data_IF_665508096468
#
_entry.id   IF_665508096468
#
_cell.length_a   1.000
_cell.length_b   1.000
_cell.length_c   1.000
_cell.angle_alpha   90.00
_cell.angle_beta   90.00
_cell.angle_gamma   90.00
#
_symmetry.space_group_name_H-M   'P 1'
#
loop_
_entity.id
_entity.type
_entity.pdbx_description
1 polymer ?
#
# COMPACT_ATOMS: atom_id res chain seq x y z
N UNK A 1 17.74 -20.27 22.37
CA UNK A 1 16.09 -20.21 22.04
C UNK A 1 15.13 -21.28 21.19
N UNK A 2 14.70 -21.89 21.64
CA UNK A 2 13.71 -22.73 21.02
C UNK A 2 12.85 -21.98 20.12
N UNK A 3 13.46 -21.96 18.95
CA UNK A 3 12.78 -22.38 17.42
C UNK A 3 11.51 -23.17 17.35
N UNK A 4 10.58 -22.53 17.24
CA UNK A 4 9.29 -22.90 17.47
C UNK A 4 8.95 -23.45 15.73
N UNK A 5 8.81 -24.57 15.48
CA UNK A 5 8.84 -24.77 13.87
C UNK A 5 7.62 -24.72 13.07
N UNK A 6 7.28 -23.87 12.27
CA UNK A 6 5.68 -23.97 11.46
C UNK A 6 5.87 -25.37 10.79
N UNK A 7 4.77 -26.63 10.94
CA UNK A 7 4.73 -27.63 10.21
C UNK A 7 3.87 -27.14 8.61
N UNK A 8 2.94 -26.68 9.10
CA UNK A 8 2.30 -26.05 7.58
C UNK A 8 1.97 -24.16 7.82
N UNK A 9 2.12 -23.83 6.89
CA UNK A 9 1.82 -22.13 6.74
C UNK A 9 1.19 -21.51 5.74
N UNK A 10 -0.29 -21.25 5.99
CA UNK A 10 -1.26 -20.57 5.09
C UNK A 10 -1.19 -19.44 4.86
N UNK A 11 -1.01 -18.61 3.85
CA UNK A 11 -1.20 -17.12 3.89
C UNK A 11 -2.16 -16.49 2.71
N UNK A 12 -3.23 -15.65 3.58
CA UNK A 12 -4.50 -15.53 3.05
C UNK A 12 -4.26 -13.93 3.03
N UNK A 13 -4.66 -13.13 1.71
CA UNK A 13 -4.97 -12.13 1.75
C UNK A 13 -5.93 -11.25 2.43
N UNK A 14 -6.54 -10.27 3.65
CA UNK A 14 -7.72 -10.40 4.04
C UNK A 14 -8.15 -8.77 3.97
N UNK A 15 -7.09 -7.77 3.39
CA UNK A 15 -7.34 -6.81 3.11
C UNK A 15 -6.26 -5.83 2.07
N UNK A 16 -6.46 -4.79 2.23
CA UNK A 16 -5.51 -4.10 0.73
C UNK A 16 -3.94 -4.28 1.72
N UNK A 17 -3.41 -3.60 2.73
CA UNK A 17 -2.28 -3.89 4.08
C UNK A 17 -2.36 -4.92 4.55
N UNK A 18 -3.51 -6.05 4.73
CA UNK A 18 -3.73 -6.72 5.59
C UNK A 18 -3.54 -8.65 5.59
N UNK A 19 -2.81 -8.88 5.68
CA UNK A 19 -2.64 -10.41 5.41
C UNK A 19 -3.06 -11.17 6.59
N UNK A 20 -3.50 -12.45 6.31
CA UNK A 20 -3.44 -13.40 7.58
C UNK A 20 -2.70 -14.84 7.47
N UNK A 21 -2.02 -14.93 8.26
CA UNK A 21 -0.87 -16.07 8.40
C UNK A 21 -1.60 -17.12 9.48
N UNK A 22 -2.23 -18.46 8.62
CA UNK A 22 -2.50 -19.63 10.09
C UNK A 22 -1.44 -20.31 10.20
N UNK A 23 -0.70 -20.68 10.69
CA UNK A 23 0.41 -21.93 11.07
C UNK A 23 -0.28 -22.79 11.80
N UNK A 24 0.32 -23.95 11.54
CA UNK A 24 0.32 -25.38 12.33
C UNK A 24 1.09 -25.50 13.11
N UNK A 25 1.20 -25.65 14.53
CA UNK A 25 3.00 -25.74 15.20
C UNK A 25 3.01 -27.09 15.36
N UNK A 26 4.51 -27.93 15.85
CA UNK A 26 4.48 -29.19 16.24
C UNK A 26 3.57 -29.67 17.18
N UNK A 27 3.12 -30.80 17.38
CA UNK A 27 2.02 -31.50 18.72
C UNK A 27 3.42 -31.27 19.72
N UNK A 28 4.58 -31.38 20.14
CA UNK A 28 5.13 -31.16 21.05
C UNK A 28 5.90 -29.96 21.68
N UNK A 29 5.03 -28.97 20.70
CA UNK A 29 5.13 -27.48 21.15
C UNK A 29 4.06 -27.15 21.97
N UNK A 30 3.39 -27.34 22.91
CA UNK A 30 2.73 -26.75 23.98
C UNK A 30 3.86 -25.73 24.64
N UNK A 31 3.52 -24.54 24.29
CA UNK A 31 3.89 -23.21 24.22
C UNK A 31 3.03 -22.26 25.45
N UNK A 32 3.47 -21.75 26.39
CA UNK A 32 2.57 -20.98 26.99
C UNK A 32 2.64 -19.32 26.26
N UNK A 33 1.54 -18.60 26.49
CA UNK A 33 1.34 -17.35 25.73
C UNK A 33 2.72 -16.51 25.47
N UNK A 34 4.05 -16.23 26.14
CA UNK A 34 4.86 -15.84 25.81
C UNK A 34 5.91 -16.50 25.00
N UNK A 35 6.10 -17.62 24.87
CA UNK A 35 6.85 -18.73 23.98
C UNK A 35 5.96 -18.22 22.19
N UNK A 36 4.90 -18.72 22.54
CA UNK A 36 4.04 -17.64 21.31
C UNK A 36 4.11 -16.77 20.66
N UNK A 37 4.35 -15.88 21.56
CA UNK A 37 4.73 -14.30 21.45
C UNK A 37 5.80 -13.94 20.63
N UNK A 38 6.65 -14.81 21.54
CA UNK A 38 8.46 -14.72 20.62
C UNK A 38 8.49 -15.18 19.59
N UNK A 39 7.73 -16.16 19.16
CA UNK A 39 8.00 -17.35 17.88
C UNK A 39 7.03 -16.46 16.98
N UNK A 40 6.15 -15.73 17.33
CA UNK A 40 5.23 -14.83 16.28
C UNK A 40 6.16 -13.54 15.57
N UNK A 41 7.06 -12.79 16.00
CA UNK A 41 7.55 -11.51 15.86
C UNK A 41 8.57 -12.40 15.07
N UNK A 42 9.05 -13.53 16.05
CA UNK A 42 9.98 -14.06 14.40
C UNK A 42 9.54 -14.74 13.06
N UNK A 43 8.00 -14.87 13.02
CA UNK A 43 7.43 -15.73 12.00
C UNK A 43 6.87 -14.44 11.00
N UNK A 44 6.68 -13.19 11.93
CA UNK A 44 6.21 -11.82 10.89
C UNK A 44 7.57 -11.65 10.09
N UNK A 45 8.74 -11.74 11.11
CA UNK A 45 9.91 -11.00 10.24
C UNK A 45 9.93 -12.15 8.46
N UNK A 46 10.22 -13.26 9.10
CA UNK A 46 10.31 -14.39 8.01
C UNK A 46 9.23 -13.90 6.54
N UNK A 47 7.86 -14.02 6.95
CA UNK A 47 6.66 -14.08 6.45
C UNK A 47 6.42 -12.59 5.68
N UNK A 48 7.48 -11.40 6.31
CA UNK A 48 7.28 -10.36 5.58
C UNK A 48 8.21 -10.54 4.45
N UNK A 49 9.30 -10.61 5.15
CA UNK A 49 10.42 -11.34 4.23
C UNK A 49 10.07 -12.05 2.88
N UNK A 50 9.58 -13.00 3.17
CA UNK A 50 9.30 -13.71 1.87
C UNK A 50 8.08 -12.92 1.23
N UNK A 51 6.89 -12.77 1.39
CA UNK A 51 5.88 -11.95 0.68
C UNK A 51 6.54 -10.73 -0.06
N UNK A 52 7.55 -9.38 0.17
CA UNK A 52 8.00 -8.86 0.00
C UNK A 52 9.06 -9.62 -1.63
N UNK A 53 9.43 -10.83 -1.12
CA UNK A 53 9.88 -11.52 -2.75
C UNK A 53 9.34 -12.09 -3.53
N UNK A 54 7.55 -12.31 -3.25
CA UNK A 54 6.86 -13.48 -4.10
C UNK A 54 5.60 -12.70 -4.79
N UNK A 55 5.05 -11.38 -3.15
CA UNK A 55 3.91 -10.79 -3.75
C UNK A 55 4.32 -9.39 -3.78
N UNK A 56 3.67 -8.55 -4.74
CA UNK A 56 3.58 -7.08 -5.03
C UNK A 56 3.56 -5.91 -3.79
N UNK A 57 4.50 -6.57 -2.27
CA UNK A 57 4.29 -5.76 -1.18
C UNK A 57 5.95 -4.69 -1.27
N UNK A 58 5.78 -3.83 -1.26
CA UNK A 58 6.72 -2.41 -1.24
C UNK A 58 8.22 -2.83 -0.32
N UNK A 59 9.02 -2.87 -1.09
CA UNK A 59 10.65 -3.33 -0.48
C UNK A 59 10.43 -2.59 1.09
N UNK A 60 10.15 -1.18 0.82
CA UNK A 60 10.14 -0.64 2.31
C UNK A 60 9.02 -0.33 3.63
N UNK A 61 8.31 -1.62 3.01
CA UNK A 61 7.14 -1.72 3.49
C UNK A 61 7.59 -2.24 4.95
N UNK A 62 6.87 -1.61 6.48
CA UNK A 62 6.75 -1.57 7.45
C UNK A 62 6.02 -2.41 7.98
N UNK A 63 6.09 -3.55 9.54
CA UNK A 63 4.81 -4.05 10.29
C UNK A 63 4.24 -3.26 11.02
N UNK A 64 3.05 -2.37 11.08
CA UNK A 64 2.80 -1.13 12.24
C UNK A 64 1.68 -1.74 12.94
N UNK A 65 1.05 -3.23 12.50
CA UNK A 65 0.04 -3.77 13.42
C UNK A 65 0.63 -4.73 13.69
N UNK A 66 0.49 -5.77 14.40
CA UNK A 66 0.33 -7.61 14.57
C UNK A 66 -0.34 -7.84 15.17
N UNK A 67 -1.02 -8.56 14.99
CA UNK A 67 -2.70 -9.20 16.32
C UNK A 67 -2.23 -11.06 16.49
N UNK A 68 -2.28 -11.30 17.34
CA UNK A 68 -1.85 -13.13 17.59
C UNK A 68 -3.20 -13.25 17.94
N UNK A 69 -3.85 -14.80 17.96
CA UNK A 69 -4.58 -15.66 18.57
C UNK A 69 -4.07 -17.11 18.43
N UNK A 70 -4.03 -17.32 19.21
CA UNK A 70 -3.95 -19.04 19.70
C UNK A 70 -6.10 -19.62 19.27
N UNK A 71 -5.40 -20.52 18.37
CA UNK A 71 -7.10 -21.67 17.38
C UNK A 71 -6.73 -22.48 18.28
N UNK A 72 -7.82 -23.70 17.74
CA UNK A 72 -7.71 -25.09 18.10
C UNK A 72 -6.81 -25.88 17.67
N UNK A 73 -6.31 -27.01 17.99
CA UNK A 73 -5.17 -27.52 17.41
C UNK A 73 -3.75 -27.14 17.35
N UNK A 74 -3.31 -26.59 18.05
CA UNK A 74 -2.24 -25.95 18.50
C UNK A 74 -2.19 -24.60 17.37
N UNK A 75 -2.75 -24.19 16.65
CA UNK A 75 -2.98 -23.60 14.93
C UNK A 75 -2.79 -22.21 16.06
N UNK A 76 -1.89 -21.53 15.20
CA UNK A 76 -1.69 -19.87 15.62
C UNK A 76 -2.14 -19.08 14.49
N UNK A 77 -2.92 -17.91 14.46
CA UNK A 77 -3.32 -17.21 13.42
C UNK A 77 -2.93 -15.54 13.78
N UNK A 78 -1.98 -15.39 13.06
CA UNK A 78 -1.31 -13.94 12.56
C UNK A 78 -1.92 -13.10 11.64
N UNK A 79 -2.16 -11.89 12.46
CA UNK A 79 -2.88 -10.94 11.22
C UNK A 79 -1.61 -9.93 11.38
N UNK A 80 -1.01 -9.50 10.45
CA UNK A 80 -0.01 -8.38 9.93
C UNK A 80 -0.67 -7.45 8.91
N UNK A 81 -0.68 -5.98 9.59
CA UNK A 81 -0.60 -5.06 9.12
C UNK A 81 0.42 -4.10 8.79
N UNK A 82 0.79 -3.86 7.13
CA UNK A 82 2.09 -3.27 7.38
C UNK A 82 1.86 -2.12 6.76
N UNK A 83 2.42 -0.73 6.66
CA UNK A 83 2.32 0.36 5.78
C UNK A 83 4.12 0.90 5.21
N UNK A 84 3.86 1.66 4.03
CA UNK A 84 5.02 1.67 3.82
C UNK A 84 5.68 3.10 4.41
N UNK A 85 7.05 3.51 4.17
CA UNK A 85 8.08 4.79 5.07
C UNK A 85 7.73 5.79 3.61
N UNK A 86 7.66 5.24 2.25
CA UNK A 86 6.90 6.39 1.01
C UNK A 86 5.79 6.16 1.04
N UNK A 87 5.57 7.29 1.35
CA UNK A 87 3.71 7.59 1.14
C UNK A 87 3.12 8.14 0.25
N UNK A 88 3.68 7.74 -0.81
CA UNK A 88 3.58 8.14 -2.43
C UNK A 88 2.40 6.70 -2.95
N UNK A 89 1.40 7.65 -3.38
CA UNK A 89 0.06 7.43 -3.93
C UNK A 89 -0.05 7.53 -5.70
N UNK A 90 -0.54 6.98 -6.20
CA UNK A 90 -0.56 7.30 -7.91
C UNK A 90 -2.52 7.21 -7.91
N UNK A 91 -2.81 8.37 -8.82
CA UNK A 91 -3.87 8.38 -9.66
C UNK A 91 -3.67 7.58 -10.95
N UNK A 92 -4.14 6.85 -11.57
CA UNK A 92 -3.90 6.19 -12.70
C UNK A 92 -5.16 6.62 -13.84
N UNK A 93 -4.81 7.88 -14.58
CA UNK A 93 -5.81 7.79 -15.43
C UNK A 93 -5.45 7.35 -17.20
N UNK A 94 -6.79 6.56 -17.78
CA UNK A 94 -6.41 6.01 -18.54
C UNK A 94 -6.46 6.91 -20.31
N UNK A 95 -7.09 8.44 -19.63
CA UNK A 95 -6.83 9.13 -20.94
C UNK A 95 -6.11 11.06 -20.36
N UNK A 96 -6.27 11.60 -21.36
CA UNK A 96 -5.58 13.01 -20.57
C UNK A 96 -6.72 13.25 -20.34
N UNK A 97 -7.98 13.26 -20.91
CA UNK A 97 -9.29 14.08 -20.13
C UNK A 97 -9.62 13.77 -19.10
N UNK A 98 -9.24 12.39 -18.60
CA UNK A 98 -9.09 11.94 -16.86
C UNK A 98 -8.14 12.59 -16.33
N UNK A 99 -7.06 12.94 -16.76
CA UNK A 99 -6.23 13.64 -15.92
C UNK A 99 -6.72 14.98 -15.81
N UNK A 100 -7.58 15.77 -16.80
CA UNK A 100 -7.65 17.37 -16.47
C UNK A 100 -9.25 16.87 -15.70
N UNK A 101 -9.61 15.82 -15.76
CA UNK A 101 -11.19 15.55 -14.67
C UNK A 101 -10.53 15.47 -13.53
N UNK A 102 -9.36 14.85 -13.40
CA UNK A 102 -8.50 14.59 -11.60
C UNK A 102 -7.52 15.62 -11.95
N UNK A 103 -7.69 16.43 -12.34
CA UNK A 103 -7.29 18.25 -12.07
C UNK A 103 -8.43 18.86 -11.20
N UNK A 104 -9.37 18.65 -12.35
CA UNK A 104 -10.45 20.06 -11.85
C UNK A 104 -11.26 19.36 -10.31
N UNK A 105 -11.59 18.08 -10.02
CA UNK A 105 -11.73 17.36 -9.05
C UNK A 105 -10.54 17.74 -7.62
N UNK A 106 -9.67 17.73 -8.45
CA UNK A 106 -8.73 17.42 -7.12
C UNK A 106 -8.58 19.24 -6.42
N UNK A 107 -8.58 20.22 -7.27
CA UNK A 107 -8.37 21.97 -7.55
C UNK A 107 -9.00 22.49 -5.97
N UNK A 108 -10.31 21.97 -5.47
CA UNK A 108 -10.92 22.81 -4.09
C UNK A 108 -10.00 22.08 -2.64
N UNK A 109 -9.14 21.26 -2.79
CA UNK A 109 -8.12 20.48 -2.17
C UNK A 109 -6.79 20.28 -2.37
N UNK A 110 -6.17 21.74 -3.31
CA UNK A 110 -5.09 21.95 -3.73
C UNK A 110 -4.20 22.40 -2.54
N UNK A 111 -4.55 23.07 -1.06
CA UNK A 111 -3.96 23.65 -0.47
C UNK A 111 -3.79 22.56 0.58
N UNK A 112 -4.24 21.05 0.39
CA UNK A 112 -3.18 20.29 1.22
C UNK A 112 -1.90 19.46 0.18
N UNK A 113 -1.98 19.77 -0.65
CA UNK A 113 -0.68 19.84 -1.59
C UNK A 113 0.36 21.12 -1.22
N UNK A 114 0.15 21.94 -0.41
CA UNK A 114 1.02 23.41 -0.04
C UNK A 114 1.88 22.68 -0.40
N UNK A 115 3.71 23.58 -1.18
CA UNK A 115 4.59 22.92 -1.46
C UNK A 115 5.55 21.70 -1.66
N UNK A 116 4.26 20.84 -3.05
CA UNK A 116 4.29 19.60 -3.44
C UNK A 116 3.67 19.91 -4.79
N UNK A 117 4.46 19.29 -5.62
CA UNK A 117 4.19 19.38 -6.90
C UNK A 117 3.65 17.93 -7.16
N UNK A 118 2.06 18.04 -8.07
CA UNK A 118 1.45 16.66 -8.62
C UNK A 118 1.52 16.54 -9.69
N UNK A 119 2.96 15.85 -10.30
CA UNK A 119 3.61 15.18 -11.26
C UNK A 119 2.98 14.34 -12.09
N UNK A 120 2.95 14.56 -13.48
CA UNK A 120 1.66 14.00 -13.91
C UNK A 120 3.06 13.61 -15.08
N UNK A 121 2.73 11.98 -15.22
CA UNK A 121 3.93 11.14 -16.26
C UNK A 121 2.92 10.27 -17.03
N UNK A 122 3.15 9.96 -18.48
CA UNK A 122 3.19 9.33 -19.19
C UNK A 122 3.52 8.17 -19.34
N UNK A 123 3.10 6.52 -18.81
CA UNK A 123 3.52 5.44 -19.11
C UNK A 123 3.79 5.02 -20.45
N UNK A 124 5.11 5.06 -21.02
CA UNK A 124 5.59 4.45 -22.50
C UNK A 124 4.83 3.36 -22.94
N UNK A 125 4.86 1.79 -21.70
CA UNK A 125 4.44 0.56 -22.04
C UNK A 125 2.67 0.46 -22.15
N UNK A 126 1.91 1.22 -21.02
CA UNK A 126 0.81 1.25 -20.77
C UNK A 126 -0.34 2.18 -21.37
N UNK A 127 0.65 2.99 -21.47
CA UNK A 127 0.30 4.51 -22.63
C UNK A 127 -0.83 5.22 -21.70
N UNK A 128 -1.28 4.57 -20.51
CA UNK A 128 -1.67 5.74 -19.05
C UNK A 128 -1.23 6.63 -18.40
N UNK A 129 -1.63 7.63 -17.82
CA UNK A 129 -1.19 9.02 -17.41
C UNK A 129 -1.05 7.92 -15.74
N UNK A 130 0.10 8.76 -14.89
CA UNK A 130 -0.17 8.48 -13.51
C UNK A 130 0.32 10.00 -12.73
N UNK A 131 -0.37 10.48 -12.02
CA UNK A 131 -0.25 11.78 -10.89
C UNK A 131 0.38 10.84 -9.85
N UNK A 132 1.52 11.66 -9.72
CA UNK A 132 2.09 10.97 -8.39
C UNK A 132 1.57 12.10 -7.11
N UNK A 133 1.59 11.28 -6.09
CA UNK A 133 1.46 12.65 -4.47
C UNK A 133 1.97 12.06 -3.65
N UNK A 134 2.43 12.39 -2.38
CA UNK A 134 2.44 11.93 -1.35
C UNK A 134 1.32 12.09 -0.57
N UNK A 135 0.77 11.49 0.33
CA UNK A 135 -0.04 11.16 1.57
C UNK A 135 0.16 12.49 2.45
N UNK A 136 -0.69 13.73 3.24
CA UNK A 136 -0.70 14.45 4.00
C UNK A 136 -0.11 13.48 5.10
N UNK A 137 0.96 14.07 6.23
CA UNK A 137 0.97 13.39 7.13
C UNK A 137 -0.55 13.82 8.48
N UNK A 138 -0.71 15.34 8.69
CA UNK A 138 -2.16 15.76 8.78
C UNK A 138 -3.38 14.92 8.80
N UNK A 139 -4.08 14.82 9.71
CA UNK A 139 -4.95 13.79 9.56
C UNK A 139 -6.14 14.37 9.28
N UNK A 140 -6.25 15.32 9.40
CA UNK A 140 -7.58 16.26 8.61
C UNK A 140 -7.29 16.47 7.56
N UNK A 141 -6.07 16.66 6.92
CA UNK A 141 -5.66 17.15 5.19
C UNK A 141 -5.94 15.62 4.85
N UNK A 142 -5.39 14.65 5.50
CA UNK A 142 -5.89 12.92 5.02
C UNK A 142 -7.13 12.60 4.87
N UNK A 143 -7.88 13.09 5.85
CA UNK A 143 -9.76 12.97 5.64
C UNK A 143 -10.19 13.25 4.38
N UNK A 144 -9.92 14.63 4.02
CA UNK A 144 -10.58 15.36 3.00
C UNK A 144 -9.63 15.05 1.75
N UNK A 145 -8.53 14.25 1.65
CA UNK A 145 -7.54 13.83 0.59
C UNK A 145 -8.29 12.25 0.47
N UNK A 146 -8.95 11.43 1.50
CA UNK A 146 -9.10 9.97 1.08
C UNK A 146 -10.92 10.38 0.70
N UNK A 147 -11.69 11.28 1.41
CA UNK A 147 -13.35 11.66 0.21
C UNK A 147 -13.08 11.72 -0.83
N UNK A 148 -11.85 12.96 -1.57
CA UNK A 148 -11.78 13.28 -2.75
C UNK A 148 -11.53 12.16 -3.47
N UNK A 149 -10.27 11.60 -3.46
CA UNK A 149 -9.83 10.23 -4.08
C UNK A 149 -11.20 9.19 -4.09
N UNK A 150 -12.07 8.71 -3.20
CA UNK A 150 -13.34 8.42 -3.63
C UNK A 150 -14.64 8.60 -4.71
N UNK A 151 -14.49 10.04 -3.97
CA UNK A 151 -15.61 10.20 -5.35
C UNK A 151 -14.51 10.22 -6.98
N UNK A 152 -13.43 10.42 -7.42
CA UNK A 152 -12.66 10.46 -8.29
C UNK A 152 -12.58 9.09 -8.48
N UNK A 153 -12.95 7.37 -7.73
CA UNK A 153 -13.23 6.33 -8.16
C UNK A 153 -14.34 6.37 -9.46
N UNK A 154 -15.56 6.85 -8.90
CA UNK A 154 -16.47 7.23 -9.30
C UNK A 154 -16.46 7.34 -11.33
N UNK A 155 -15.32 7.85 -11.75
CA UNK A 155 -15.00 8.10 -12.99
C UNK A 155 -14.56 6.84 -13.61
N UNK A 156 -15.01 6.40 -14.62
CA UNK A 156 -14.69 5.00 -15.17
C UNK A 156 -13.37 4.83 -15.64
N UNK A 157 -12.83 6.28 -16.02
CA UNK A 157 -11.26 6.11 -16.87
C UNK A 157 -10.31 6.67 -15.83
N UNK A 158 -10.72 6.72 -14.34
CA UNK A 158 -9.82 6.93 -13.20
C UNK A 158 -9.90 5.78 -12.63
N UNK A 159 -8.72 5.21 -11.81
CA UNK A 159 -8.09 4.29 -10.69
C UNK A 159 -7.87 4.86 -9.90
N UNK A 160 -8.04 5.29 -9.23
CA UNK A 160 -7.08 5.29 -7.81
C UNK A 160 -6.66 3.86 -7.32
N UNK A 161 -4.94 4.31 -7.71
CA UNK A 161 -3.94 3.23 -7.21
C UNK A 161 -3.51 3.69 -6.08
N UNK A 162 -4.17 3.71 -4.26
CA UNK A 162 -3.41 3.43 -3.18
C UNK A 162 -2.23 2.09 -3.55
N UNK A 163 -1.05 2.74 -4.12
CA UNK A 163 0.31 1.49 -4.12
C UNK A 163 0.37 0.91 -5.83
N UNK A 164 1.09 1.54 -6.34
CA UNK A 164 1.57 0.88 -7.64
C UNK A 164 3.26 0.51 -7.13
N UNK A 165 3.12 -1.12 -7.49
CA UNK A 165 4.75 -1.38 -7.67
C UNK A 165 5.48 -1.22 -8.17
N UNK A 166 5.35 0.08 -8.35
CA UNK A 166 6.38 1.02 -9.61
C UNK A 166 6.70 1.70 -8.75
N UNK A 167 8.20 1.31 -8.06
CA UNK A 167 8.76 2.61 -7.23
C UNK A 167 8.94 3.47 -8.03
N UNK A 168 8.43 4.78 -6.64
CA UNK A 168 8.65 6.11 -7.26
C UNK A 168 9.37 6.61 -8.76
N UNK A 169 11.04 6.22 -8.68
CA UNK A 169 12.04 6.47 -9.24
C UNK A 169 11.44 5.92 -10.80
N UNK A 170 10.58 5.03 -10.87
CA UNK A 170 10.46 4.33 -12.40
C UNK A 170 9.85 5.32 -13.08
N UNK A 171 8.93 6.10 -12.70
CA UNK A 171 7.98 6.75 -13.78
C UNK A 171 8.85 8.59 -13.99
N UNK A 172 9.43 8.50 -12.91
CA UNK A 172 10.25 9.91 -12.76
C UNK A 172 11.99 9.56 -13.94
N UNK A 173 11.93 8.09 -13.89
CA UNK A 173 13.34 7.36 -14.97
C UNK A 173 12.78 7.04 -16.51
N UNK A 174 11.56 6.40 -16.20
CA UNK A 174 11.32 5.95 -17.27
C UNK A 174 9.92 6.46 -18.01
N UNK A 175 9.18 6.90 -17.11
CA UNK A 175 7.95 8.19 -17.92
C UNK A 175 8.26 9.29 -18.93
N UNK A 176 7.59 9.49 -19.05
CA UNK A 176 7.54 11.01 -19.95
C UNK A 176 6.54 11.77 -19.29
N UNK A 177 7.06 13.26 -18.88
CA UNK A 177 6.56 13.60 -18.17
C UNK A 177 5.97 14.76 -19.36
N UNK A 178 4.63 14.93 -18.40
CA UNK A 178 3.65 15.80 -19.26
C UNK A 178 3.37 17.06 -18.91
N UNK A 179 3.40 17.72 -17.33
CA UNK A 179 3.27 18.12 -17.02
C UNK A 179 4.05 18.35 -14.85
N UNK A 180 4.42 19.16 -14.04
CA UNK A 180 5.42 19.09 -13.16
C UNK A 180 4.21 19.62 -12.27
N UNK A 181 3.08 20.15 -12.31
CA UNK A 181 1.91 20.05 -11.59
C UNK A 181 0.62 20.05 -12.35
N UNK A 182 -0.09 19.05 -11.85
CA UNK A 182 -1.09 18.69 -12.14
C UNK A 182 -2.42 19.49 -12.48
N UNK A 183 -2.24 20.95 -11.37
CA UNK A 183 -2.97 22.29 -11.24
C UNK A 183 -3.16 22.98 -12.12
N UNK A 184 -1.81 22.78 -13.41
CA UNK A 184 -1.49 23.70 -14.66
C UNK A 184 -2.91 23.29 -15.54
N UNK A 185 -3.09 21.86 -15.01
CA UNK A 185 -4.47 21.54 -15.92
C UNK A 185 -5.55 21.67 -16.16
N UNK A 186 -5.75 22.12 -14.67
CA UNK A 186 -6.83 22.36 -14.15
C UNK A 186 -7.13 23.43 -15.21
N UNK A 187 -6.97 24.38 -15.44
CA UNK A 187 -7.62 25.89 -16.45
C UNK A 187 -7.73 25.70 -17.97
N UNK A 188 -7.51 24.38 -18.22
CA UNK A 188 -7.82 23.84 -19.67
C UNK A 188 -8.96 23.46 -20.09
#
# INVERSE_FOLDING_TARGET
MENIKPREMNVARTGQRTFQIKTVLFDEEFANQETIDKTLNGLADVVMGQLKNQEYIPADAEVTNLQSSQLDDNNVMISIEWDTTLNTSYIICDTLDAVITTAKQMKPIASVFENRNLTVYKNPMTKDYAVGFSLPSDANQLKTLKATLIHLGDYDQIRVQEFVNFAPEYLSEHGKLICNDLFMLAEI
#
